data_IF_586933469265
#
_entry.id   IF_586933469265
#
_cell.length_a   1.000
_cell.length_b   1.000
_cell.length_c   1.000
_cell.angle_alpha   90.00
_cell.angle_beta   90.00
_cell.angle_gamma   90.00
#
_symmetry.space_group_name_H-M   'P 1'
#
loop_
_entity.id
_entity.type
_entity.pdbx_description
1 polymer ?
#
# COMPACT_ATOMS: atom_id res chain seq x y z
N UNK A 1 -31.04 -1.98 -10.14
CA UNK A 1 -31.70 -2.76 -11.20
C UNK A 1 -30.34 -3.15 -11.52
N UNK A 2 -30.42 -4.82 -11.91
CA UNK A 2 -29.61 -5.43 -12.65
C UNK A 2 -28.51 -6.23 -11.67
N UNK A 3 -28.95 -7.07 -11.62
CA UNK A 3 -28.33 -8.36 -10.67
C UNK A 3 -28.56 -9.44 -11.06
N UNK A 4 -29.19 -9.86 -11.94
CA UNK A 4 -29.19 -10.68 -12.71
C UNK A 4 -27.93 -11.41 -13.46
N UNK A 5 -26.92 -12.00 -13.03
CA UNK A 5 -26.53 -13.00 -13.67
C UNK A 5 -25.56 -12.43 -15.31
N UNK A 6 -25.10 -11.18 -15.15
CA UNK A 6 -23.88 -11.02 -16.09
C UNK A 6 -22.59 -10.42 -15.39
N UNK A 7 -21.60 -11.01 -16.64
CA UNK A 7 -19.99 -10.69 -15.90
C UNK A 7 -20.07 -8.80 -16.13
N UNK A 8 -20.52 -7.99 -15.49
CA UNK A 8 -20.21 -6.80 -15.42
C UNK A 8 -19.18 -5.72 -15.82
N UNK A 9 -18.54 -5.41 -16.36
CA UNK A 9 -17.87 -4.71 -17.33
C UNK A 9 -17.76 -3.18 -16.63
N UNK A 10 -16.48 -2.46 -17.45
CA UNK A 10 -16.46 -1.05 -17.62
C UNK A 10 -17.64 -0.57 -18.44
N UNK A 11 -17.70 -1.11 -19.38
CA UNK A 11 -18.75 -0.33 -20.61
C UNK A 11 -20.08 -0.67 -20.22
N UNK A 12 -20.53 -1.33 -19.35
CA UNK A 12 -21.52 -1.36 -18.60
C UNK A 12 -21.53 -0.50 -17.46
N UNK A 13 -20.74 -0.48 -16.66
CA UNK A 13 -21.20 0.95 -15.45
C UNK A 13 -20.85 2.33 -16.55
N UNK A 14 -20.28 2.32 -17.60
CA UNK A 14 -20.21 3.89 -18.19
C UNK A 14 -21.58 3.96 -18.52
N UNK A 15 -22.06 2.93 -19.63
CA UNK A 15 -23.82 2.91 -20.15
C UNK A 15 -24.42 3.14 -19.15
N UNK A 16 -24.84 2.53 -18.05
CA UNK A 16 -25.49 3.14 -16.88
C UNK A 16 -24.75 4.86 -16.09
N UNK A 17 -23.72 5.04 -15.64
CA UNK A 17 -23.47 6.64 -15.99
C UNK A 17 -24.27 7.43 -16.77
N UNK A 18 -23.73 6.91 -18.10
CA UNK A 18 -24.49 7.95 -19.34
C UNK A 18 -25.79 7.84 -19.60
N UNK A 19 -26.50 6.87 -19.07
CA UNK A 19 -28.15 6.53 -19.08
C UNK A 19 -28.91 7.84 -17.86
N UNK A 20 -27.49 7.88 -17.26
CA UNK A 20 -28.24 8.96 -16.00
C UNK A 20 -28.21 10.23 -16.54
N UNK A 21 -27.64 10.87 -17.35
CA UNK A 21 -27.31 11.71 -18.22
C UNK A 21 -28.75 12.28 -19.04
N UNK A 22 -29.39 11.12 -19.55
CA UNK A 22 -30.41 11.43 -20.20
C UNK A 22 -31.53 11.40 -19.41
N UNK A 23 -31.92 11.30 -18.36
CA UNK A 23 -32.67 11.15 -17.66
C UNK A 23 -32.79 11.99 -16.80
N UNK A 24 -31.91 13.15 -16.69
CA UNK A 24 -31.62 14.62 -16.21
C UNK A 24 -31.83 15.55 -17.25
N UNK A 25 -31.68 15.32 -18.45
CA UNK A 25 -31.92 16.50 -19.28
C UNK A 25 -33.39 16.28 -19.92
N UNK A 26 -34.26 14.82 -19.73
CA UNK A 26 -35.50 14.82 -19.41
C UNK A 26 -36.39 15.77 -18.05
N UNK A 27 -35.93 15.94 -17.51
CA UNK A 27 -36.19 16.73 -15.85
C UNK A 27 -36.49 15.84 -14.81
N UNK A 28 -35.89 14.46 -15.36
CA UNK A 28 -36.38 13.27 -14.12
C UNK A 28 -35.71 13.07 -13.15
N UNK A 29 -34.24 13.05 -13.24
CA UNK A 29 -33.44 12.84 -12.56
C UNK A 29 -33.43 14.22 -11.65
N UNK A 30 -32.49 14.03 -11.03
CA UNK A 30 -31.92 15.16 -9.60
C UNK A 30 -30.01 15.53 -9.54
N UNK A 31 -29.34 14.26 -10.73
CA UNK A 31 -27.93 15.01 -11.19
C UNK A 31 -28.00 16.01 -11.69
N UNK A 32 -26.40 16.75 -11.69
CA UNK A 32 -26.49 18.00 -12.89
C UNK A 32 -25.74 17.31 -13.75
N UNK A 33 -25.67 17.65 -15.07
CA UNK A 33 -25.03 17.22 -15.95
C UNK A 33 -23.64 17.48 -16.04
N UNK A 34 -23.24 18.28 -15.47
CA UNK A 34 -21.78 18.86 -15.48
C UNK A 34 -21.16 17.68 -14.14
N UNK A 35 -22.27 17.45 -13.45
CA UNK A 35 -21.13 16.42 -12.30
C UNK A 35 -21.02 14.63 -13.20
N UNK A 36 -22.25 14.73 -14.20
CA UNK A 36 -22.03 13.33 -14.65
C UNK A 36 -21.38 13.40 -15.71
N UNK A 37 -20.99 14.35 -16.13
CA UNK A 37 -19.98 14.30 -17.37
C UNK A 37 -18.41 14.39 -16.78
N UNK A 38 -18.84 15.40 -15.09
CA UNK A 38 -17.38 15.11 -14.30
C UNK A 38 -16.80 13.85 -14.19
N UNK A 39 -17.84 12.76 -13.87
CA UNK A 39 -17.95 11.42 -13.59
C UNK A 39 -17.53 10.22 -14.99
N UNK A 40 -17.80 10.87 -15.43
CA UNK A 40 -17.81 9.72 -16.51
C UNK A 40 -16.12 10.10 -16.90
N UNK A 41 -15.52 11.43 -17.24
CA UNK A 41 -14.51 11.51 -17.34
C UNK A 41 -13.59 11.10 -16.43
N UNK A 42 -13.74 11.04 -15.17
CA UNK A 42 -12.78 10.41 -13.98
C UNK A 42 -12.83 8.90 -14.53
N UNK A 43 -14.19 8.24 -14.57
CA UNK A 43 -14.42 6.64 -14.87
C UNK A 43 -13.28 6.24 -16.18
N UNK A 44 -13.79 7.04 -17.66
CA UNK A 44 -12.76 6.94 -18.29
C UNK A 44 -11.35 7.12 -18.65
N UNK A 45 -10.52 8.26 -17.49
CA UNK A 45 -9.38 8.25 -17.88
C UNK A 45 -8.40 7.46 -16.26
N UNK A 46 -9.24 6.96 -15.19
CA UNK A 46 -9.15 5.77 -14.41
C UNK A 46 -8.72 4.70 -14.80
N UNK A 47 -9.78 4.07 -15.68
CA UNK A 47 -10.07 2.61 -16.12
C UNK A 47 -9.48 2.26 -17.55
N UNK A 48 -10.17 3.05 -18.77
CA UNK A 48 -9.73 3.21 -20.01
C UNK A 48 -8.42 3.43 -20.44
N UNK A 49 -7.64 4.38 -19.47
CA UNK A 49 -6.33 4.58 -19.88
C UNK A 49 -4.87 3.80 -18.85
N UNK A 50 -5.93 3.27 -18.47
CA UNK A 50 -5.43 2.42 -16.86
C UNK A 50 -4.55 1.14 -17.48
N UNK A 51 -3.39 0.52 -17.59
CA UNK A 51 -3.15 -0.78 -17.94
C UNK A 51 -3.64 -1.98 -16.69
N UNK A 52 -3.85 -1.36 -15.57
CA UNK A 52 -4.00 -2.32 -14.11
C UNK A 52 -5.20 -3.04 -14.06
N UNK A 53 -6.28 -2.20 -14.75
CA UNK A 53 -7.39 -2.98 -14.48
C UNK A 53 -7.85 -3.38 -16.02
N UNK A 54 -8.83 -4.87 -15.85
CA UNK A 54 -8.94 -5.47 -17.14
C UNK A 54 -10.67 -5.79 -17.10
N UNK A 55 -11.41 -6.01 -17.98
CA UNK A 55 -12.83 -6.87 -18.10
C UNK A 55 -12.46 -8.19 -17.88
N UNK A 56 -11.37 -8.66 -18.61
CA UNK A 56 -11.27 -10.10 -19.74
C UNK A 56 -10.26 -10.77 -18.73
N UNK A 57 -9.45 -9.81 -18.37
CA UNK A 57 -7.90 -10.28 -17.80
C UNK A 57 -8.10 -10.53 -16.07
N UNK A 58 -8.20 -11.58 -15.75
CA UNK A 58 -7.62 -11.15 -13.74
C UNK A 58 -6.46 -12.66 -13.74
N UNK A 59 -6.07 -12.29 -12.69
CA UNK A 59 -5.10 -13.24 -11.89
C UNK A 59 -6.02 -13.89 -10.88
N UNK A 60 -5.93 -14.98 -11.44
CA UNK A 60 -6.45 -16.29 -10.54
C UNK A 60 -5.91 -16.32 -8.62
N UNK A 61 -6.96 -16.32 -8.00
CA UNK A 61 -6.01 -16.64 -6.78
C UNK A 61 -5.18 -17.74 -6.53
N UNK A 62 -5.54 -18.88 -7.15
CA UNK A 62 -4.53 -19.62 -7.43
C UNK A 62 -3.20 -19.73 -7.75
N UNK A 63 -3.29 -18.81 -8.22
CA UNK A 63 -1.89 -18.28 -9.01
C UNK A 63 -0.88 -17.55 -8.24
N UNK A 64 -1.75 -16.82 -7.30
CA UNK A 64 -0.96 -15.40 -6.01
C UNK A 64 -1.00 -16.23 -5.07
N UNK A 65 -1.72 -17.42 -4.84
CA UNK A 65 -1.36 -18.21 -3.36
C UNK A 65 -1.10 -19.83 -3.60
N UNK A 66 -0.13 -20.43 -3.38
CA UNK A 66 0.03 -21.68 -3.40
C UNK A 66 1.01 -22.02 -2.17
N UNK A 67 0.71 -23.60 -1.54
CA UNK A 67 1.76 -23.85 -0.65
C UNK A 67 3.31 -23.80 -1.25
N UNK A 68 4.08 -23.08 -0.32
CA UNK A 68 5.30 -23.08 -0.40
C UNK A 68 5.68 -21.60 -1.43
N UNK A 69 4.95 -21.12 -1.50
CA UNK A 69 5.20 -19.88 -2.58
C UNK A 69 5.01 -18.63 -2.28
N UNK A 70 5.80 -17.74 -2.43
CA UNK A 70 6.13 -16.47 -2.26
C UNK A 70 5.56 -15.41 -3.19
N UNK A 71 4.68 -15.29 -3.24
CA UNK A 71 4.46 -13.84 -4.05
C UNK A 71 4.80 -12.60 -3.83
N UNK A 72 5.00 -11.63 -4.53
CA UNK A 72 5.00 -10.19 -3.98
C UNK A 72 4.98 -9.33 -5.31
N UNK A 73 3.77 -8.39 -4.94
CA UNK A 73 3.00 -7.54 -5.52
C UNK A 73 3.76 -6.23 -5.58
N UNK A 74 4.84 -6.24 -6.61
CA UNK A 74 5.28 -4.58 -6.71
C UNK A 74 4.09 -3.62 -6.79
N UNK A 75 3.92 -2.79 -6.00
CA UNK A 75 2.79 -1.22 -6.33
C UNK A 75 3.47 0.02 -6.29
N UNK A 76 4.88 -0.15 -6.16
CA UNK A 76 5.59 1.41 -6.15
C UNK A 76 5.68 2.52 -6.76
N UNK A 77 5.41 1.75 -7.90
CA UNK A 77 4.87 3.01 -9.52
C UNK A 77 3.87 3.14 -9.41
N UNK A 78 2.49 2.32 -8.79
CA UNK A 78 0.98 2.88 -8.58
C UNK A 78 0.41 4.26 -8.06
N UNK A 79 -0.13 5.16 -8.33
CA UNK A 79 -0.72 6.13 -7.38
C UNK A 79 -1.84 5.43 -5.99
N UNK A 80 -1.02 6.16 -4.97
CA UNK A 80 -1.67 5.61 -3.81
C UNK A 80 -3.02 5.18 -3.75
N UNK A 81 -4.19 5.77 -4.29
CA UNK A 81 -5.49 5.78 -4.50
C UNK A 81 -5.58 4.41 -5.33
N UNK A 82 -4.83 4.17 -6.09
CA UNK A 82 -5.09 2.52 -6.97
C UNK A 82 -4.59 1.56 -6.36
N UNK A 83 -3.33 1.94 -5.18
CA UNK A 83 -3.04 0.76 -4.60
C UNK A 83 -3.81 0.55 -3.64
N UNK A 84 -4.93 1.06 -3.01
CA UNK A 84 -5.59 0.96 -1.64
C UNK A 84 -6.65 0.37 -2.51
N UNK A 85 -7.44 0.59 -4.36
CA UNK A 85 -8.23 -0.32 -4.60
C UNK A 85 -7.58 -1.61 -4.90
N UNK A 86 -6.44 -1.53 -5.24
CA UNK A 86 -6.01 -2.75 -5.97
C UNK A 86 -5.99 -3.80 -4.40
N UNK A 87 -5.37 -3.43 -3.09
CA UNK A 87 -5.25 -4.15 -2.43
C UNK A 87 -6.69 -4.72 -1.83
N UNK A 88 -7.93 -3.68 -1.63
CA UNK A 88 -8.84 -3.78 -1.07
C UNK A 88 -9.58 -4.92 -2.07
N UNK A 89 -9.32 -4.71 -3.52
CA UNK A 89 -10.44 -6.06 -3.73
C UNK A 89 -9.26 -7.22 -3.57
N UNK A 90 -7.95 -7.75 -4.00
CA UNK A 90 -7.16 -8.44 -3.76
C UNK A 90 -7.90 -9.50 -2.40
N UNK A 91 -8.13 -8.22 -1.23
CA UNK A 91 -8.41 -8.95 0.39
C UNK A 91 -9.98 -9.38 0.27
N UNK A 92 -10.55 -8.69 -0.40
CA UNK A 92 -11.88 -9.03 -0.60
C UNK A 92 -12.20 -10.70 -1.23
N UNK A 93 -11.57 -10.85 -2.27
CA UNK A 93 -11.57 -11.73 -3.40
C UNK A 93 -11.25 -12.59 -2.27
N UNK A 94 -9.78 -12.49 -1.71
CA UNK A 94 -8.73 -13.52 -0.56
C UNK A 94 -10.24 -13.86 0.53
N UNK A 95 -10.57 -13.00 1.23
CA UNK A 95 -11.65 -13.67 2.01
C UNK A 95 -13.14 -14.17 2.05
N UNK A 96 -13.44 -14.08 0.63
CA UNK A 96 -14.57 -14.17 0.25
C UNK A 96 -14.14 -15.70 0.06
N UNK A 97 -13.32 -15.98 -0.69
CA UNK A 97 -12.97 -17.59 -1.79
C UNK A 97 -12.40 -18.35 -0.04
N UNK A 98 -11.42 -18.00 1.13
CA UNK A 98 -11.58 -18.61 2.05
C UNK A 98 -12.72 -19.21 2.99
N UNK A 99 -13.36 -17.85 3.41
CA UNK A 99 -14.59 -17.94 3.92
C UNK A 99 -15.60 -19.19 2.77
N UNK A 100 -16.23 -18.97 1.80
CA UNK A 100 -16.95 -20.25 1.09
C UNK A 100 -16.08 -21.35 1.26
N UNK A 101 -15.06 -21.43 1.13
CA UNK A 101 -14.27 -23.09 1.36
C UNK A 101 -14.38 -23.30 2.53
N UNK A 102 -14.25 -22.43 3.57
CA UNK A 102 -14.46 -23.26 5.21
C UNK A 102 -15.45 -23.64 5.17
N UNK A 103 -16.82 -22.89 4.71
CA UNK A 103 -17.83 -23.39 5.05
C UNK A 103 -18.32 -24.24 4.46
N UNK A 104 -17.40 -24.46 3.40
CA UNK A 104 -18.45 -25.65 2.44
C UNK A 104 -19.24 -25.53 1.14
N UNK A 105 -19.15 -23.79 1.02
CA UNK A 105 -20.48 -23.03 0.57
C UNK A 105 -20.33 -22.60 -1.08
N UNK A 106 -18.72 -22.82 -1.33
CA UNK A 106 -18.38 -22.55 -2.46
C UNK A 106 -19.76 -23.43 -3.89
N UNK A 107 -19.71 -22.38 -4.61
CA UNK A 107 -20.75 -22.30 -5.86
C UNK A 107 -19.54 -22.89 -6.61
N UNK A 108 -19.95 -24.01 -7.87
CA UNK A 108 -19.20 -24.05 -9.12
C UNK A 108 -18.70 -22.99 -9.95
N UNK A 109 -17.55 -22.85 -9.71
CA UNK A 109 -17.13 -21.30 -10.83
C UNK A 109 -16.82 -20.53 -9.72
N UNK A 110 -17.07 -20.61 -8.73
CA UNK A 110 -16.31 -19.36 -7.79
C UNK A 110 -15.08 -19.75 -7.75
N UNK A 111 -14.18 -18.17 -7.01
CA UNK A 111 -12.77 -19.06 -6.32
C UNK A 111 -12.89 -19.49 -5.26
N UNK A 112 -12.35 -20.67 -5.09
CA UNK A 112 -11.64 -21.00 -4.07
C UNK A 112 -10.46 -21.34 -3.59
N UNK A 113 -10.13 -21.08 -2.25
CA UNK A 113 -8.83 -21.49 -1.74
C UNK A 113 -8.92 -22.41 -0.85
N UNK A 114 -8.33 -23.55 -0.87
CA UNK A 114 -8.62 -24.73 0.08
C UNK A 114 -7.47 -25.03 0.86
N UNK A 115 -6.43 -24.25 1.16
CA UNK A 115 -5.33 -23.93 2.26
C UNK A 115 -5.58 -22.21 3.17
N UNK A 116 -4.92 -22.34 4.30
CA UNK A 116 -4.81 -21.02 4.61
C UNK A 116 -3.45 -20.06 3.86
N UNK A 117 -3.62 -18.77 4.10
CA UNK A 117 -3.21 -17.66 3.56
C UNK A 117 -2.78 -16.49 4.53
N UNK A 118 -1.42 -16.06 4.01
CA UNK A 118 -1.13 -14.99 4.98
C UNK A 118 -0.71 -14.09 3.85
N UNK A 119 -0.73 -12.33 4.29
CA UNK A 119 -0.51 -11.62 3.37
C UNK A 119 0.20 -10.72 3.80
N UNK A 120 1.14 -10.21 3.65
CA UNK A 120 1.84 -9.38 4.24
C UNK A 120 1.70 -7.80 3.82
N UNK A 121 1.64 -6.73 4.34
CA UNK A 121 1.54 -5.29 3.88
C UNK A 121 2.37 -3.99 4.29
N UNK A 122 3.47 -3.81 3.02
CA UNK A 122 3.92 -3.23 3.62
C UNK A 122 4.07 -1.86 3.63
N UNK A 123 4.02 -0.86 4.07
CA UNK A 123 3.81 0.52 4.50
C UNK A 123 2.05 0.99 4.65
N UNK A 124 1.95 -0.05 5.43
CA UNK A 124 0.01 -0.24 6.07
C UNK A 124 -0.24 0.77 6.44
N UNK A 125 0.04 1.82 6.85
CA UNK A 125 -0.73 3.58 6.86
C UNK A 125 -1.08 3.96 5.76
N UNK A 126 -0.61 2.91 4.65
CA UNK A 126 -1.13 3.54 3.04
C UNK A 126 -2.85 3.31 3.05
N UNK A 127 -2.91 2.09 3.56
CA UNK A 127 -4.09 1.31 3.66
C UNK A 127 -4.87 1.21 4.42
N UNK A 128 -4.92 1.56 5.58
CA UNK A 128 -5.55 1.89 7.02
C UNK A 128 -5.17 3.16 7.87
N UNK A 129 -5.19 4.52 7.02
CA UNK A 129 -4.94 5.76 7.20
C UNK A 129 -5.52 6.43 8.62
N UNK A 130 -5.03 7.22 9.81
CA UNK A 130 -5.97 7.67 10.51
C UNK A 130 -6.34 8.81 10.24
N UNK A 131 -7.43 8.71 10.98
CA UNK A 131 -8.50 9.83 10.42
C UNK A 131 -9.33 9.93 9.11
N UNK A 132 -8.95 9.21 8.56
CA UNK A 132 -9.77 8.55 6.98
C UNK A 132 -10.21 6.94 6.77
N UNK A 133 -11.16 6.90 6.12
CA UNK A 133 -11.57 5.64 5.65
C UNK A 133 -11.67 5.72 4.27
N UNK A 134 -10.33 4.46 3.80
CA UNK A 134 -9.94 4.17 2.49
C UNK A 134 -10.73 3.10 2.47
N UNK A 135 -10.95 2.48 0.85
CA UNK A 135 -11.51 1.64 0.05
C UNK A 135 -10.66 -0.01 1.01
N UNK A 136 -9.70 0.02 1.33
CA UNK A 136 -8.79 -1.20 1.98
C UNK A 136 -9.06 -1.19 3.17
N UNK A 137 -9.50 -0.15 4.18
CA UNK A 137 -9.72 0.21 5.90
C UNK A 137 -10.69 -0.83 6.37
N UNK A 138 -11.96 -1.24 5.54
CA UNK A 138 -13.07 -1.94 6.28
C UNK A 138 -12.47 -3.81 6.13
N UNK A 139 -12.60 -3.60 4.68
CA UNK A 139 -11.66 -5.03 4.82
C UNK A 139 -10.44 -5.44 5.58
N UNK A 140 -9.50 -4.77 5.84
CA UNK A 140 -8.95 -4.98 6.87
C UNK A 140 -9.21 -5.18 7.86
N UNK A 141 -9.75 -4.24 8.46
CA UNK A 141 -10.63 -4.50 10.02
C UNK A 141 -11.35 -6.14 10.02
N UNK A 142 -12.20 -5.98 9.12
CA UNK A 142 -12.70 -7.77 9.12
C UNK A 142 -11.97 -8.76 9.62
N UNK A 143 -10.93 -8.84 8.76
CA UNK A 143 -9.87 -9.66 8.46
C UNK A 143 -9.06 -9.44 9.52
N UNK A 144 -8.27 -8.55 10.18
CA UNK A 144 -8.05 -8.84 11.12
C UNK A 144 -8.36 -9.28 12.52
N UNK A 145 -9.79 -9.17 12.67
CA UNK A 145 -10.79 -9.70 13.55
C UNK A 145 -11.41 -10.86 13.93
N UNK A 146 -12.01 -10.95 12.39
CA UNK A 146 -12.00 -12.37 12.03
C UNK A 146 -11.38 -13.67 10.94
N UNK A 147 -10.41 -12.98 10.22
CA UNK A 147 -10.18 -13.71 8.80
C UNK A 147 -9.07 -15.21 9.80
N UNK A 148 -8.82 -15.15 11.13
CA UNK A 148 -8.44 -16.59 11.96
C UNK A 148 -9.17 -17.18 11.98
N UNK A 149 -10.62 -16.86 11.87
CA UNK A 149 -11.68 -18.35 11.82
C UNK A 149 -11.53 -18.79 10.66
N UNK A 150 -11.28 -18.49 9.21
CA UNK A 150 -11.09 -18.91 7.90
C UNK A 150 -9.71 -18.96 7.52
N UNK A 151 -8.60 -19.04 8.11
CA UNK A 151 -7.10 -18.91 8.02
C UNK A 151 -6.73 -18.40 6.98
N UNK A 152 -7.13 -16.93 7.69
CA UNK A 152 -6.76 -16.03 6.69
C UNK A 152 -5.92 -15.22 7.78
N UNK A 153 -4.11 -15.13 7.73
CA UNK A 153 -3.64 -14.20 8.76
C UNK A 153 -3.32 -13.10 7.27
N UNK A 154 -3.26 -12.01 8.46
CA UNK A 154 -2.51 -10.50 7.96
C UNK A 154 -1.35 -10.00 8.78
N UNK A 155 -0.44 -9.55 8.41
CA UNK A 155 0.96 -8.60 8.67
C UNK A 155 1.02 -7.74 8.33
N UNK A 156 1.13 -6.40 9.49
CA UNK A 156 1.40 -4.90 8.66
C UNK A 156 2.71 -4.80 9.15
N UNK A 157 3.24 -3.93 8.25
CA UNK A 157 4.43 -3.70 8.55
C UNK A 157 4.50 -2.02 7.79
N UNK A 158 4.95 -1.45 8.94
CA UNK A 158 5.21 0.33 9.35
C UNK A 158 6.15 0.84 9.82
N UNK A 159 6.54 1.94 9.30
CA UNK A 159 7.68 3.05 9.84
C UNK A 159 6.62 4.67 10.40
N UNK A 160 5.53 4.09 10.41
CA UNK A 160 4.77 5.43 10.89
C UNK A 160 3.24 4.78 11.26
N UNK A 161 3.53 4.45 12.83
CA UNK A 161 2.35 3.43 13.64
C UNK A 161 1.24 4.61 13.99
N UNK A 162 1.52 6.00 14.23
CA UNK A 162 1.03 6.91 14.48
C UNK A 162 0.10 7.44 13.46
N UNK A 163 0.68 6.89 11.72
CA UNK A 163 -0.46 7.36 10.52
C UNK A 163 -1.49 6.17 10.55
N UNK A 164 -1.44 5.16 11.72
CA UNK A 164 -2.07 3.74 11.06
C UNK A 164 -3.29 4.17 12.07
N UNK A 165 -4.65 3.32 11.28
CA UNK A 165 -5.72 3.37 11.51
C UNK A 165 -6.04 2.30 13.14
N UNK A 166 -6.16 3.16 14.52
CA UNK A 166 -5.57 2.53 15.67
C UNK A 166 -6.82 1.35 15.87
N UNK A 167 -8.13 1.23 15.54
CA UNK A 167 -8.63 -0.23 14.99
C UNK A 167 -7.68 -1.49 14.71
N UNK A 168 -7.37 -0.91 13.65
CA UNK A 168 -6.49 -1.67 12.89
C UNK A 168 -5.28 -1.82 13.53
N UNK A 169 -4.59 -1.01 14.44
CA UNK A 169 -3.00 -1.36 15.34
C UNK A 169 -4.08 -2.35 16.26
N UNK A 170 -4.56 -1.91 17.03
CA UNK A 170 -5.16 -2.55 18.56
C UNK A 170 -5.52 -3.95 18.12
N UNK A 171 -5.78 -4.48 17.18
CA UNK A 171 -5.99 -6.07 16.64
C UNK A 171 -4.98 -6.79 16.00
N UNK A 172 -3.80 -5.91 15.84
CA UNK A 172 -2.71 -6.61 15.89
C UNK A 172 -2.33 -7.45 17.02
N UNK A 173 -2.37 -8.83 17.35
CA UNK A 173 -2.25 -9.63 18.59
C UNK A 173 -0.72 -9.64 18.60
N UNK A 174 0.07 -9.84 17.72
CA UNK A 174 1.43 -9.63 18.25
C UNK A 174 2.25 -8.76 17.56
N UNK A 175 3.35 -7.83 18.14
CA UNK A 175 3.90 -6.53 17.34
C UNK A 175 5.62 -6.83 18.04
N UNK A 176 6.17 -6.53 16.44
CA UNK A 176 7.22 -6.62 16.81
C UNK A 176 7.80 -5.30 16.19
N UNK A 177 8.23 -4.70 17.88
CA UNK A 177 8.30 -3.34 17.98
C UNK A 177 10.09 -2.71 17.55
N UNK A 178 10.45 -2.41 16.49
CA UNK A 178 12.05 -1.86 16.33
C UNK A 178 11.69 -0.23 16.75
N UNK A 179 13.06 0.43 16.62
CA UNK A 179 13.86 1.51 16.79
C UNK A 179 12.91 2.74 16.39
N UNK A 180 11.82 2.73 17.03
CA UNK A 180 11.28 4.29 16.94
C UNK A 180 11.72 5.56 17.67
N UNK A 181 11.90 6.48 16.88
CA UNK A 181 12.43 8.26 17.95
C UNK A 181 11.34 8.96 18.02
N UNK A 182 10.21 9.09 16.40
CA UNK A 182 9.02 9.82 17.20
C UNK A 182 8.49 10.24 17.83
N UNK A 183 8.60 10.53 18.75
CA UNK A 183 7.20 10.72 20.30
C UNK A 183 6.20 10.37 19.84
N UNK A 184 5.56 10.78 18.80
CA UNK A 184 3.62 10.38 18.32
C UNK A 184 3.57 9.18 18.26
N UNK A 185 4.56 8.32 17.41
CA UNK A 185 4.48 6.94 16.99
C UNK A 185 5.13 6.37 18.15
N UNK A 186 5.94 6.53 19.38
CA UNK A 186 6.06 5.99 20.70
C UNK A 186 4.72 6.15 21.68
N UNK A 187 3.91 7.29 21.72
CA UNK A 187 2.61 7.29 22.22
C UNK A 187 1.58 6.53 21.81
N UNK A 188 1.59 6.11 20.38
CA UNK A 188 0.53 4.95 19.68
C UNK A 188 0.94 4.09 19.94
N UNK A 189 2.24 3.32 20.02
CA UNK A 189 2.43 1.95 20.16
C UNK A 189 2.24 1.58 21.48
N UNK A 190 2.57 2.36 22.94
CA UNK A 190 2.70 2.94 24.23
C UNK A 190 0.94 2.55 24.68
N UNK A 191 0.05 3.01 23.83
CA UNK A 191 -1.43 3.13 24.09
C UNK A 191 -1.85 1.47 23.16
N UNK A 192 -1.07 1.06 22.16
CA UNK A 192 -1.72 -0.42 21.64
C UNK A 192 -1.08 -1.25 22.46
N UNK A 193 0.42 -1.77 23.03
CA UNK A 193 0.59 -2.36 23.31
C UNK A 193 0.07 -2.81 24.77
N UNK A 194 -0.67 -3.56 25.32
CA UNK A 194 -1.25 -4.20 26.73
C UNK A 194 0.34 -4.54 27.65
N UNK A 195 0.12 -4.42 28.36
CA UNK A 195 1.28 -5.35 29.23
C UNK A 195 2.63 -4.83 28.79
N UNK A 196 2.76 -4.15 27.67
CA UNK A 196 4.52 -3.76 28.37
C UNK A 196 4.44 -2.76 29.21
N UNK A 197 5.76 -3.26 29.97
CA UNK A 197 5.85 -2.18 31.19
C UNK A 197 6.74 -0.71 30.46
N UNK A 198 5.99 0.37 30.90
CA UNK A 198 6.46 1.24 30.42
C UNK A 198 8.17 1.73 30.39
N UNK A 199 8.82 1.15 30.87
CA UNK A 199 9.99 1.54 31.10
C UNK A 199 10.19 0.59 29.34
N UNK A 200 10.64 -0.40 29.03
CA UNK A 200 10.77 -1.07 27.87
C UNK A 200 10.24 -0.03 26.71
N UNK A 201 8.91 0.85 27.30
CA UNK A 201 8.91 1.40 25.46
C UNK A 201 9.77 2.40 25.80
N UNK A 202 10.24 2.91 27.06
CA UNK A 202 11.14 4.27 27.43
C UNK A 202 12.50 4.11 26.22
N UNK A 203 13.12 2.43 26.11
CA UNK A 203 13.97 2.32 25.78
C UNK A 203 14.12 2.49 23.89
N UNK A 204 12.54 2.38 23.18
CA UNK A 204 12.37 2.31 21.89
C UNK A 204 13.18 3.21 21.06
N UNK A 205 13.86 4.68 21.84
CA UNK A 205 14.87 5.47 21.02
C UNK A 205 16.25 4.85 20.59
N UNK A 206 16.29 4.31 21.97
CA UNK A 206 17.65 4.06 22.45
C UNK A 206 18.66 2.37 21.27
N UNK A 207 17.15 1.75 20.98
CA UNK A 207 17.56 0.47 20.38
C UNK A 207 18.29 0.73 19.23
N UNK A 208 19.21 -0.24 18.78
CA UNK A 208 20.35 -0.42 17.98
C UNK A 208 19.43 -0.84 16.59
N UNK A 209 20.33 -1.50 15.87
CA UNK A 209 19.74 -1.50 14.00
C UNK A 209 20.03 -3.30 14.15
N UNK A 210 18.53 -3.97 14.32
CA UNK A 210 18.42 -5.18 14.54
C UNK A 210 18.09 -5.99 15.76
N UNK A 211 17.94 -4.71 16.88
CA UNK A 211 17.07 -4.95 18.05
C UNK A 211 15.37 -5.05 18.18
N UNK A 212 14.65 -5.96 18.73
CA UNK A 212 13.46 -5.59 18.50
C UNK A 212 12.65 -6.08 19.66
N UNK A 213 11.98 -4.79 20.31
CA UNK A 213 10.51 -5.85 21.15
C UNK A 213 9.88 -6.22 20.62
N UNK A 214 9.22 -7.64 20.70
CA UNK A 214 8.07 -8.37 21.15
C UNK A 214 7.08 -8.70 21.93
N UNK A 215 6.10 -8.00 21.76
CA UNK A 215 5.28 -7.84 22.68
C UNK A 215 3.20 -8.43 21.95
N UNK A 216 2.49 -8.96 23.24
CA UNK A 216 1.40 -9.54 22.73
C UNK A 216 1.41 -11.20 22.64
N UNK A 217 0.69 -11.49 22.02
CA UNK A 217 -0.36 -13.32 22.36
C UNK A 217 1.11 -14.62 22.30
N UNK A 218 2.27 -13.83 21.43
CA UNK A 218 3.33 -15.05 20.81
C UNK A 218 4.25 -15.28 22.32
N UNK A 219 4.50 -13.86 23.21
CA UNK A 219 5.30 -13.90 24.37
C UNK A 219 4.26 -13.97 25.43
N UNK A 220 5.02 -14.27 26.44
CA UNK A 220 4.10 -14.48 28.01
C UNK A 220 4.35 -12.99 28.89
N UNK A 221 5.50 -12.11 28.10
CA UNK A 221 6.13 -10.98 28.36
C UNK A 221 6.85 -10.28 27.18
N UNK A 222 6.89 -8.94 27.59
CA UNK A 222 7.06 -8.07 26.15
C UNK A 222 8.82 -8.93 26.63
N UNK A 223 9.60 -9.36 25.82
CA UNK A 223 10.83 -9.26 25.02
C UNK A 223 11.97 -8.58 24.39
N UNK A 224 12.85 -7.92 24.98
CA UNK A 224 14.23 -7.87 23.90
C UNK A 224 14.78 -8.88 22.99
N UNK A 225 14.51 -8.95 21.82
CA UNK A 225 15.59 -9.73 21.48
C UNK A 225 16.32 -8.98 20.10
N UNK A 226 17.15 -9.73 19.96
CA UNK A 226 18.01 -9.45 18.37
C UNK A 226 17.32 -10.47 17.26
N UNK A 227 17.35 -9.80 16.05
CA UNK A 227 16.72 -10.49 14.75
C UNK A 227 18.27 -10.80 14.17
N UNK A 228 17.60 -12.15 13.88
CA UNK A 228 19.67 -12.72 13.46
C UNK A 228 19.72 -12.31 12.19
N UNK A 229 21.11 -12.63 11.72
CA UNK A 229 21.59 -12.02 10.53
C UNK A 229 20.97 -12.51 9.23
N UNK A 230 20.77 -11.36 8.09
CA UNK A 230 19.79 -11.94 6.78
C UNK A 230 21.13 -13.46 6.29
N UNK A 231 20.54 -14.33 5.51
CA UNK A 231 21.41 -15.22 4.79
C UNK A 231 21.10 -14.68 3.47
N UNK A 232 19.91 -14.26 2.87
CA UNK A 232 19.73 -13.56 1.94
C UNK A 232 20.12 -12.50 1.23
N UNK A 233 20.52 -12.10 0.08
CA UNK A 233 21.33 -11.27 -0.68
C UNK A 233 20.15 -9.33 -0.53
N UNK A 234 21.43 -8.69 -0.08
CA UNK A 234 20.54 -7.23 0.07
C UNK A 234 20.21 -7.02 -1.13
N UNK A 235 19.10 -6.42 -1.73
CA UNK A 235 18.38 -5.80 -2.70
C UNK A 235 18.04 -4.15 -2.92
N UNK A 236 18.30 -4.13 -1.20
CA UNK A 236 17.83 -2.32 -1.39
C UNK A 236 19.01 -1.50 -0.34
N UNK A 237 19.98 -1.76 -1.29
CA UNK A 237 21.25 -0.76 -0.84
C UNK A 237 21.33 0.41 -0.92
N UNK A 238 21.43 1.19 -0.17
CA UNK A 238 21.20 2.96 0.22
C UNK A 238 22.81 2.99 -0.72
N UNK A 239 22.60 3.88 -1.97
CA UNK A 239 23.58 4.43 -2.75
C UNK A 239 24.86 4.99 -1.46
N UNK A 240 25.93 4.63 -1.95
CA UNK A 240 27.36 4.84 -1.11
C UNK A 240 27.34 6.50 -2.19
N UNK A 241 26.75 7.37 -1.93
CA UNK A 241 26.65 8.09 -2.58
C UNK A 241 28.43 9.18 -2.19
N UNK A 242 28.87 9.52 -1.30
CA UNK A 242 30.61 9.90 -0.91
C UNK A 242 31.00 8.64 -1.87
N UNK A 243 31.00 7.49 -1.67
CA UNK A 243 32.03 6.38 -2.62
C UNK A 243 31.42 6.60 -4.05
N UNK A 244 30.63 7.05 -4.51
CA UNK A 244 30.17 7.10 -6.04
C UNK A 244 30.54 8.28 -6.22
N UNK A 245 30.74 9.30 -5.38
CA UNK A 245 31.71 10.60 -5.91
C UNK A 245 32.46 10.55 -5.84
N UNK A 246 33.48 10.18 -4.88
CA UNK A 246 35.35 9.57 -4.99
C UNK A 246 35.38 8.57 -6.14
N UNK A 247 34.66 7.86 -6.26
CA UNK A 247 34.66 7.07 -7.75
C UNK A 247 35.06 7.81 -8.99
N UNK A 248 33.93 8.98 -9.00
CA UNK A 248 33.89 9.87 -10.28
C UNK A 248 35.00 11.10 -10.35
N UNK A 249 35.23 11.24 -9.35
CA UNK A 249 36.38 12.41 -9.15
C UNK A 249 37.66 11.78 -9.32
N UNK A 250 37.88 10.53 -8.48
CA UNK A 250 39.06 9.91 -8.53
C UNK A 250 39.33 9.06 -10.37
N UNK A 251 38.26 8.41 -10.98
CA UNK A 251 38.07 8.27 -12.46
C UNK A 251 38.83 9.40 -13.28
N UNK A 252 40.05 9.54 -13.50
CA UNK A 252 40.80 10.36 -14.14
C UNK A 252 41.06 9.85 -15.53
N UNK A 253 40.29 9.79 -15.98
CA UNK A 253 39.75 10.28 -17.85
C UNK A 253 39.44 11.43 -18.09
N UNK A 254 39.70 12.52 -18.67
CA UNK A 254 39.67 13.81 -18.89
C UNK A 254 38.76 13.34 -20.10
N UNK A 255 39.09 12.50 -20.70
CA UNK A 255 38.09 12.05 -21.82
C UNK A 255 36.09 11.59 -21.05
N UNK A 256 36.01 10.98 -20.20
CA UNK A 256 34.80 10.82 -19.33
C UNK A 256 34.17 11.59 -19.17
N UNK A 257 34.55 12.58 -18.71
CA UNK A 257 34.51 14.22 -18.26
C UNK A 257 33.91 15.12 -19.02
N UNK A 258 34.74 15.08 -20.28
CA UNK A 258 34.30 15.77 -21.48
C UNK A 258 33.02 15.06 -22.31
N UNK A 259 33.08 13.77 -22.32
CA UNK A 259 31.74 13.03 -22.76
C UNK A 259 30.45 13.77 -21.40
N UNK A 260 30.68 13.34 -20.38
CA UNK A 260 29.90 13.69 -19.49
C UNK A 260 29.05 15.03 -18.97
N UNK A 261 30.51 16.02 -19.57
CA UNK A 261 29.68 17.65 -19.75
C UNK A 261 29.08 17.67 -21.26
N UNK A 262 29.26 16.76 -21.86
CA UNK A 262 28.69 16.94 -23.42
C UNK A 262 27.37 16.62 -23.55
N UNK A 263 27.39 15.64 -22.42
CA UNK A 263 25.92 15.07 -22.63
C UNK A 263 24.83 16.16 -21.56
N UNK A 264 25.78 16.89 -20.60
CA UNK A 264 24.80 17.91 -19.77
C UNK A 264 24.13 19.01 -20.72
N UNK A 265 23.28 19.15 -20.94
CA UNK A 265 22.45 20.46 -21.51
C UNK A 265 22.65 21.58 -20.33
N UNK A 266 24.17 22.59 -21.31
CA UNK A 266 23.95 24.10 -20.39
C UNK A 266 22.68 24.18 -20.24
N UNK A 267 22.19 24.85 -18.82
CA UNK A 267 21.54 25.82 -18.62
C UNK A 267 21.67 26.84 -19.25
N UNK A 268 20.82 27.25 -20.57
CA UNK A 268 20.36 28.31 -21.15
C UNK A 268 20.71 29.63 -20.04
N UNK A 269 21.61 31.16 -20.05
CA UNK A 269 21.34 31.61 -18.97
C UNK A 269 20.04 32.32 -19.05
N UNK A 270 19.74 32.38 -18.18
CA UNK A 270 17.96 33.37 -17.94
C UNK A 270 18.56 34.64 -18.53
N UNK A 271 17.74 35.30 -19.41
CA UNK A 271 18.31 36.54 -19.77
C UNK A 271 17.92 37.34 -18.69
N UNK A 272 18.82 38.08 -18.45
CA UNK A 272 18.48 39.05 -17.55
C UNK A 272 17.55 40.29 -17.92
N UNK A 273 16.84 40.29 -16.96
CA UNK A 273 16.05 41.27 -16.12
C UNK A 273 16.72 42.23 -16.68
N UNK A 274 16.56 43.02 -17.24
CA UNK A 274 17.20 44.64 -17.11
C UNK A 274 15.86 45.52 -16.25
N UNK A 275 16.40 45.49 -14.80
CA UNK A 275 15.41 46.60 -14.18
C UNK A 275 16.56 48.29 -13.96
N UNK A 276 15.73 48.93 -14.72
CA UNK A 276 16.65 50.06 -15.00
C UNK A 276 16.86 50.72 -13.77
N UNK A 277 17.89 51.50 -13.33
CA UNK A 277 18.08 52.17 -12.48
C UNK A 277 18.98 51.75 -11.11
N UNK A 278 19.84 50.70 -11.19
CA UNK A 278 20.91 50.88 -10.18
C UNK A 278 22.35 49.59 -10.79
N UNK A 279 23.27 51.11 -11.05
CA UNK A 279 24.45 50.58 -11.41
C UNK A 279 25.53 50.26 -9.88
N UNK A 280 25.57 49.53 -9.91
CA UNK A 280 26.70 48.71 -8.68
C UNK A 280 27.15 47.65 -8.73
#
# INVERSE_FOLDING_TARGET
>A
RGAERGTWGFNDLLTEVLALRYEDEKGKGGGNVSTIDGLEWRLRRRFEQSHIFSDHEHIALQDLFRPGQCTVLQLSEIEENEQQVIVGALLRRTNKARVATARGNAAPGDESLPYPVFVLLEEAHRYAPAGQQVVSTNILKQILSEGRKFGVGIGLITQRPGKLDQDVLSQCMTQFIMRIVNPIDQQTIASSVEGAGRRLLDELPALTKGQVIVSGVAVNTPVLAAVRQRITRHGGETIDAPGEWRKYFNASSREQRERDDATMVKPQPKGGVKIDGWDV
#
